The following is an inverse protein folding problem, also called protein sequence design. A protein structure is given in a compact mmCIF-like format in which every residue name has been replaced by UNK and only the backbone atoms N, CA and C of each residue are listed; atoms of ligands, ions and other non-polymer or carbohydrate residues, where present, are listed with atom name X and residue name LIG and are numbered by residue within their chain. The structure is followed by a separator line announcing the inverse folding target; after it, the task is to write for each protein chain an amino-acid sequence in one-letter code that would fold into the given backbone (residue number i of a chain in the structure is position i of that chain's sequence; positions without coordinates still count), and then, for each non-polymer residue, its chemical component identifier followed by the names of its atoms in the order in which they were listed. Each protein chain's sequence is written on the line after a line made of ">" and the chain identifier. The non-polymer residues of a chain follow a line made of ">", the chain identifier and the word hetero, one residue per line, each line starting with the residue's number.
data_IF_006118969508
#
_entry.id   IF_006118969508
#
_cell.length_a   1.000
_cell.length_b   1.000
_cell.length_c   1.000
_cell.angle_alpha   90.00
_cell.angle_beta   90.00
_cell.angle_gamma   90.00
#
_symmetry.space_group_name_H-M   'P 1'
#
loop_
_entity.id
_entity.type
_entity.pdbx_description
1 polymer ?
#
# COMPACT_ATOMS: atom_id res chain seq x y z
N UNK A 1 -14.33 -9.07 12.54
CA UNK A 1 -14.57 -9.52 11.48
C UNK A 1 -14.74 -8.64 9.94
N UNK A 2 -15.14 -7.46 10.24
CA UNK A 2 -15.23 -6.96 8.87
C UNK A 2 -13.83 -6.85 8.02
N UNK A 3 -12.40 -5.90 9.35
CA UNK A 3 -11.29 -5.45 9.04
C UNK A 3 -10.89 -6.61 8.22
N UNK A 4 -11.00 -8.10 9.21
CA UNK A 4 -10.31 -9.19 8.08
C UNK A 4 -10.37 -9.52 6.88
N UNK A 5 -12.00 -9.44 6.63
CA UNK A 5 -12.50 -9.52 5.61
C UNK A 5 -11.99 -8.78 3.99
N UNK A 6 -11.82 -7.62 4.85
CA UNK A 6 -11.32 -6.24 4.15
C UNK A 6 -9.79 -6.41 3.43
N UNK A 7 -9.36 -7.04 4.54
CA UNK A 7 -7.32 -6.82 4.74
C UNK A 7 -7.71 -8.45 2.96
N UNK A 8 -8.17 -9.29 3.42
CA UNK A 8 -8.08 -10.34 3.13
C UNK A 8 -8.47 -10.15 1.35
N UNK A 9 -9.78 -9.85 1.24
CA UNK A 9 -9.92 -8.76 -0.31
C UNK A 9 -8.91 -8.01 -0.91
N UNK A 10 -8.30 -6.95 -0.41
CA UNK A 10 -7.19 -6.22 -0.57
C UNK A 10 -5.62 -6.82 -0.97
N UNK A 11 -5.86 -8.05 0.26
CA UNK A 11 -4.68 -9.41 -0.31
C UNK A 11 -4.46 -9.52 -1.50
N UNK A 12 -5.67 -9.96 -2.11
CA UNK A 12 -6.35 -10.83 -2.90
C UNK A 12 -6.31 -10.23 -4.68
N UNK A 13 -6.55 -8.54 -4.59
CA UNK A 13 -6.39 -7.63 -5.17
C UNK A 13 -5.26 -7.18 -5.37
N UNK A 14 -4.01 -6.67 -4.29
CA UNK A 14 -3.01 -6.41 -4.55
C UNK A 14 -2.10 -7.87 -5.32
N UNK A 15 -2.43 -8.74 -5.06
CA UNK A 15 -2.19 -10.34 -5.74
C UNK A 15 -2.33 -10.10 -7.36
N UNK A 16 -3.38 -10.07 -7.27
CA UNK A 16 -4.09 -9.73 -8.99
C UNK A 16 -2.89 -8.93 -9.11
N UNK A 17 -2.62 -7.76 -8.87
CA UNK A 17 -2.23 -6.25 -9.49
C UNK A 17 -0.96 -6.83 -9.68
N UNK A 18 -0.33 -7.35 -9.00
CA UNK A 18 1.31 -7.42 -8.88
C UNK A 18 1.78 -8.62 -10.31
N UNK A 19 0.95 -9.90 -9.94
CA UNK A 19 1.04 -10.83 -10.87
C UNK A 19 0.61 -9.96 -12.40
N UNK A 20 -0.26 -9.45 -12.59
CA UNK A 20 -0.69 -8.94 -13.67
C UNK A 20 0.37 -8.01 -14.41
N UNK A 21 0.85 -6.90 -13.76
CA UNK A 21 2.28 -6.24 -13.77
C UNK A 21 3.90 -6.98 -14.09
N UNK A 22 3.68 -8.27 -13.41
CA UNK A 22 4.89 -8.91 -13.75
C UNK A 22 4.83 -9.17 -14.84
N UNK A 23 3.67 -9.95 -15.20
CA UNK A 23 3.35 -10.50 -16.32
C UNK A 23 3.39 -9.07 -17.86
N UNK A 24 2.89 -8.25 -17.85
CA UNK A 24 2.98 -7.21 -18.49
C UNK A 24 3.70 -5.72 -18.98
N UNK A 25 5.06 -5.79 -17.68
CA UNK A 25 5.69 -4.96 -17.45
C UNK A 25 7.03 -5.12 -16.69
N UNK A 26 8.10 -5.21 -17.65
CA UNK A 26 9.40 -5.43 -17.28
C UNK A 26 9.79 -5.10 -15.68
N UNK A 27 9.66 -4.09 -15.52
CA UNK A 27 9.89 -3.11 -14.04
C UNK A 27 9.22 -4.04 -12.73
N UNK A 28 8.41 -4.76 -12.95
CA UNK A 28 7.98 -5.82 -11.75
C UNK A 28 8.27 -7.19 -12.00
N UNK A 29 8.90 -7.55 -11.06
CA UNK A 29 10.05 -9.27 -10.87
C UNK A 29 8.84 -9.23 -9.76
N UNK A 30 8.09 -11.01 -10.05
CA UNK A 30 7.61 -11.65 -9.29
C UNK A 30 7.88 -12.99 -9.20
N UNK A 31 9.05 -13.69 -8.29
CA UNK A 31 9.23 -14.86 -8.57
C UNK A 31 7.96 -15.99 -9.08
N UNK A 32 7.61 -16.15 -8.16
CA UNK A 32 5.70 -17.22 -8.00
C UNK A 32 5.07 -17.17 -7.60
N UNK A 33 4.10 -17.43 -7.70
CA UNK A 33 2.84 -16.94 -7.05
C UNK A 33 2.75 -16.94 -5.59
N UNK A 34 3.55 -17.86 -5.01
CA UNK A 34 3.78 -17.87 -3.42
C UNK A 34 4.44 -16.70 -3.20
N UNK A 35 5.23 -16.34 -3.35
CA UNK A 35 5.88 -15.40 -3.55
C UNK A 35 4.76 -13.77 -3.02
N UNK A 36 3.91 -13.88 -4.69
CA UNK A 36 3.39 -12.90 -4.61
C UNK A 36 2.03 -12.76 -3.89
N UNK A 37 1.79 -14.02 -3.43
CA UNK A 37 0.99 -14.10 -1.93
C UNK A 37 1.35 -13.65 -0.78
N UNK A 38 2.61 -13.95 -0.50
CA UNK A 38 3.38 -13.39 0.80
C UNK A 38 3.28 -11.77 0.62
N UNK A 39 4.09 -11.48 -0.59
CA UNK A 39 4.37 -10.01 -0.64
C UNK A 39 3.28 -9.08 -0.66
N UNK A 40 1.95 -9.47 -1.07
CA UNK A 40 0.90 -8.93 -1.17
C UNK A 40 0.14 -8.52 0.20
N UNK A 41 0.01 -9.46 0.75
CA UNK A 41 -0.36 -9.55 2.39
C UNK A 41 0.51 -8.74 3.32
N UNK A 42 1.77 -8.57 3.03
CA UNK A 42 2.85 -7.70 3.62
C UNK A 42 2.59 -6.18 3.17
N UNK A 43 1.88 -6.00 1.40
CA UNK A 43 2.56 -4.70 0.93
C UNK A 43 0.81 -4.32 1.38
N UNK A 44 -0.50 -4.55 1.50
CA UNK A 44 -1.64 -4.66 1.86
C UNK A 44 -1.69 -4.35 3.47
N UNK A 45 -0.85 -4.84 4.28
CA UNK A 45 -1.05 -4.89 5.64
C UNK A 45 -0.29 -3.51 5.92
N UNK A 46 0.73 -2.84 5.38
CA UNK A 46 1.28 -1.89 5.24
C UNK A 46 0.70 -0.62 4.40
N UNK A 47 -0.18 -1.12 3.64
CA UNK A 47 -0.94 0.15 3.31
C UNK A 47 -2.14 0.47 4.20
N UNK A 48 -3.12 -0.16 4.76
CA UNK A 48 -4.03 -0.14 5.77
C UNK A 48 -3.66 -0.11 7.15
N UNK A 49 -2.32 -0.42 7.50
CA UNK A 49 -1.79 -0.39 9.02
C UNK A 49 -1.31 1.58 8.66
N UNK A 50 -0.65 2.25 7.78
CA UNK A 50 -0.44 3.08 7.43
C UNK A 50 -1.36 4.29 7.51
N UNK A 51 -2.55 4.03 6.90
CA UNK A 51 -3.80 4.89 7.09
C UNK A 51 -4.38 4.98 8.38
N UNK A 52 -4.45 3.66 9.60
CA UNK A 52 -4.64 3.55 10.70
C UNK A 52 -4.04 4.53 11.42
N UNK A 53 -2.49 4.79 10.89
CA UNK A 53 -1.34 5.09 11.61
C UNK A 53 -1.64 6.55 11.48
N UNK A 54 -2.47 7.11 10.49
CA UNK A 54 -2.41 8.85 9.62
C UNK A 54 -4.06 8.89 10.82
N UNK A 55 -5.17 8.35 11.21
CA UNK A 55 -5.69 8.59 11.76
C UNK A 55 -5.53 9.02 13.10
N UNK A 56 -4.54 8.01 13.60
CA UNK A 56 -4.15 8.36 15.17
C UNK A 56 -3.69 9.41 15.52
N UNK A 57 -2.46 9.27 14.68
CA UNK A 57 -1.74 10.62 14.51
C UNK A 57 -2.27 12.06 14.67
N UNK A 58 -3.69 12.02 13.28
CA UNK A 58 -4.12 13.47 13.13
C UNK A 58 -5.08 13.41 14.40
N UNK A 59 -5.36 12.66 14.55
CA UNK A 59 -6.48 12.64 16.52
C UNK A 59 -5.63 13.06 17.44
N UNK A 60 -4.26 12.54 17.44
CA UNK A 60 -3.61 13.11 18.76
C UNK A 60 -2.91 14.69 18.43
N UNK A 61 -2.45 14.75 17.25
CA UNK A 61 -1.98 16.58 16.83
C UNK A 61 -2.97 17.21 16.76
N UNK A 62 -4.36 16.75 16.67
CA UNK A 62 -5.51 17.95 16.75
C UNK A 62 -5.83 18.29 18.44
N UNK A 63 -5.26 17.71 19.28
CA UNK A 63 -5.73 17.74 20.49
C UNK A 63 -4.42 19.39 21.03
N UNK A 64 -3.65 19.08 20.43
CA UNK A 64 -2.81 20.27 20.73
C UNK A 64 -2.92 21.74 20.99
N UNK A 65 -2.52 22.30 21.47
CA UNK A 65 -3.32 23.70 21.72
C UNK A 65 -2.43 24.89 20.98
N UNK A 66 -0.92 24.35 20.75
CA UNK A 66 0.07 25.32 19.74
C UNK A 66 0.03 24.73 17.95
N UNK A 67 -0.56 25.55 17.26
CA UNK A 67 -0.37 25.14 15.63
C UNK A 67 -0.84 23.75 15.32
N UNK A 68 -1.91 23.42 15.72
CA UNK A 68 -2.74 22.01 15.67
C UNK A 68 -2.39 21.51 13.91
N UNK A 69 -3.09 22.44 13.40
CA UNK A 69 -3.23 22.62 11.86
C UNK A 69 -1.90 22.26 10.95
N UNK A 70 -0.97 22.82 11.40
CA UNK A 70 0.47 22.63 11.21
C UNK A 70 1.27 21.36 11.44
N UNK A 71 0.94 21.05 12.12
CA UNK A 71 1.80 19.96 12.77
C UNK A 71 1.02 18.70 12.33
N UNK A 72 -0.53 18.33 12.01
CA UNK A 72 -1.09 18.01 11.25
C UNK A 72 -1.01 17.33 10.40
N UNK A 73 -0.66 18.94 9.33
CA UNK A 73 -0.24 18.76 7.79
C UNK A 73 1.28 17.82 7.97
N UNK A 74 2.42 18.40 8.71
CA UNK A 74 3.80 17.73 8.86
C UNK A 74 3.45 16.65 9.26
N UNK A 75 2.51 16.06 10.02
CA UNK A 75 2.84 14.53 10.20
C UNK A 75 2.07 13.74 9.64
N UNK A 76 1.01 14.10 8.83
CA UNK A 76 -0.04 13.29 8.04
C UNK A 76 1.28 13.19 7.00
N UNK A 77 2.02 14.08 6.33
CA UNK A 77 2.63 14.14 5.04
C UNK A 77 4.06 12.91 5.50
N UNK A 78 4.66 12.99 6.43
CA UNK A 78 5.59 12.25 6.85
C UNK A 78 5.50 10.69 6.49
N UNK A 79 4.08 10.31 7.65
CA UNK A 79 3.42 9.22 7.55
C UNK A 79 3.10 8.60 6.10
N UNK A 80 2.54 9.81 5.02
CA UNK A 80 1.84 8.79 3.74
C UNK A 80 2.23 8.90 2.64
N UNK A 81 3.95 9.54 2.75
CA UNK A 81 4.89 9.74 2.31
C UNK A 81 6.05 8.77 2.52
N UNK A 82 6.59 8.78 3.87
CA UNK A 82 7.29 7.66 4.53
C UNK A 82 6.73 6.20 4.37
N UNK A 83 5.37 6.08 4.70
CA UNK A 83 4.83 4.41 4.57
C UNK A 83 4.77 4.27 3.38
N UNK A 84 5.19 4.78 2.30
CA UNK A 84 5.47 4.39 0.91
C UNK A 84 6.62 4.03 0.87
N UNK A 85 7.73 4.84 1.25
CA UNK A 85 9.05 4.57 1.19
C UNK A 85 9.51 3.07 1.76
N UNK A 86 9.16 3.12 3.03
CA UNK A 86 9.29 2.27 3.86
C UNK A 86 8.67 1.02 3.25
N UNK A 87 7.47 0.98 3.15
CA UNK A 87 6.86 -0.38 2.04
C UNK A 87 7.83 -0.91 1.26
N UNK A 88 8.26 -0.14 0.44
CA UNK A 88 9.34 -0.40 -0.55
C UNK A 88 10.74 -0.80 -0.16
N UNK A 89 10.78 -0.25 1.16
CA UNK A 89 12.28 -1.04 2.05
C UNK A 89 11.72 -2.10 2.68
N UNK A 90 11.22 -2.34 3.31
CA UNK A 90 10.02 -3.46 3.88
C UNK A 90 10.18 -4.75 3.10
N UNK A 91 9.57 -4.33 1.60
CA UNK A 91 9.26 -5.43 0.25
C UNK A 91 11.04 -5.95 0.11
N UNK A 92 12.06 -5.05 -0.44
CA UNK A 92 12.99 -5.49 -0.76
C UNK A 92 13.62 -6.04 0.72
N UNK A 93 13.82 -5.90 1.65
CA UNK A 93 14.33 -6.45 2.58
C UNK A 93 14.21 -8.06 3.17
N UNK A 94 12.77 -8.05 2.79
CA UNK A 94 11.79 -9.36 2.93
C UNK A 94 11.93 -10.34 1.88
N UNK A 95 11.86 -9.88 0.68
CA UNK A 95 11.58 -10.71 -0.64
C UNK A 95 12.92 -10.81 -1.30
N UNK A 96 13.29 -9.38 -1.11
CA UNK A 96 15.25 -9.76 -1.48
C UNK A 96 14.65 -9.77 -3.56
N UNK A 97 15.60 -10.35 -3.86
CA UNK A 97 15.48 -10.76 -5.70
C UNK A 97 14.64 -11.58 -6.03
N UNK A 98 13.50 -12.44 -5.41
CA UNK A 98 12.28 -12.68 -5.05
C UNK A 98 11.19 -11.76 -5.74
N UNK A 99 10.95 -10.82 -5.11
CA UNK A 99 10.20 -9.21 -5.40
C UNK A 99 11.07 -8.27 -5.88
N UNK A 100 11.42 -8.03 -6.98
CA UNK A 100 12.09 -6.38 -7.37
C UNK A 100 11.37 -5.75 -7.91
N UNK A 101 11.01 -4.32 -7.68
CA UNK A 101 11.08 -3.13 -8.37
C UNK A 101 11.50 -2.51 -9.28
N UNK A 102 11.91 -2.51 -10.63
CA UNK A 102 13.42 -1.47 -11.27
C UNK A 102 12.85 -0.47 -11.86
N UNK A 103 13.48 0.34 -12.73
CA UNK A 103 13.53 0.81 -13.44
C UNK A 103 13.53 2.44 -13.00
N UNK A 104 12.75 3.36 -13.41
CA UNK A 104 12.84 4.85 -13.02
C UNK A 104 13.31 5.03 -11.70
N UNK A 105 14.06 5.81 -11.67
CA UNK A 105 14.43 6.17 -9.91
C UNK A 105 14.83 5.17 -8.62
N UNK A 106 15.37 4.27 -9.78
CA UNK A 106 15.46 3.12 -8.46
C UNK A 106 14.42 1.84 -8.25
N UNK A 107 13.21 1.95 -9.04
CA UNK A 107 11.94 1.16 -8.83
C UNK A 107 10.57 1.96 -8.34
N UNK A 108 11.30 3.56 -7.43
CA UNK A 108 9.97 3.75 -7.79
C UNK A 108 8.10 4.23 -7.99
N UNK A 109 8.93 3.94 -9.50
CA UNK A 109 8.15 4.65 -10.58
C UNK A 109 7.31 3.41 -10.45
N UNK A 110 7.89 1.67 -10.77
CA UNK A 110 6.69 0.80 -10.48
C UNK A 110 6.25 0.59 -9.14
N UNK A 111 6.95 0.80 -8.05
CA UNK A 111 6.56 1.00 -6.71
C UNK A 111 4.84 1.39 -6.67
N UNK A 112 4.93 2.70 -6.96
CA UNK A 112 3.58 3.75 -7.20
C UNK A 112 2.62 3.22 -8.04
N UNK A 113 3.00 2.86 -9.54
CA UNK A 113 2.29 2.18 -9.99
C UNK A 113 1.32 1.21 -9.49
N UNK A 114 2.24 -0.02 -8.47
CA UNK A 114 1.28 -0.91 -7.80
C UNK A 114 0.02 -0.51 -7.10
N UNK A 115 0.69 0.81 -6.07
CA UNK A 115 -0.13 1.13 -5.20
C UNK A 115 -1.45 2.37 -6.09
N UNK A 116 -1.20 2.54 -7.08
CA UNK A 116 -2.34 3.25 -7.94
C UNK A 116 -3.18 2.09 -8.35
N UNK A 117 -2.43 0.98 -9.43
CA UNK A 117 -3.57 0.13 -9.66
C UNK A 117 -4.16 -0.47 -8.26
N UNK A 118 -3.72 -1.02 -7.24
CA UNK A 118 -4.55 -1.28 -6.34
C UNK A 118 -5.54 -0.54 -5.96
N UNK A 119 -5.35 0.59 -5.52
CA UNK A 119 -6.54 1.46 -5.02
C UNK A 119 -7.30 1.96 -6.28
N UNK A 120 -7.28 1.59 -7.47
CA UNK A 120 -7.75 1.89 -8.56
C UNK A 120 -9.02 0.85 -8.95
N UNK A 121 -8.46 -0.13 -8.73
CA UNK A 121 -8.92 -1.31 -8.78
C UNK A 121 -10.04 -2.13 -7.26
N UNK A 122 -9.39 -1.45 -6.09
CA UNK A 122 -10.13 -1.14 -5.01
C UNK A 122 -11.14 -0.39 -5.09
N UNK A 123 -11.17 0.50 -5.69
CA UNK A 123 -12.49 1.69 -6.01
C UNK A 123 -13.63 0.86 -6.85
N UNK A 124 -12.72 0.53 -7.66
CA UNK A 124 -14.25 -0.22 -8.81
C UNK A 124 -14.45 -1.43 -8.30
N UNK A 125 -14.14 -2.50 -7.55
CA UNK A 125 -14.60 -3.39 -6.92
C UNK A 125 -15.64 -2.71 -5.53
N UNK A 126 -15.20 -1.90 -4.84
CA UNK A 126 -15.78 -1.19 -4.15
C UNK A 126 -17.65 -0.45 -4.46
N UNK A 127 -17.36 -0.01 -6.19
CA UNK A 127 -18.14 0.51 -6.72
C UNK A 127 -19.31 -0.67 -6.86
N UNK A 128 -18.72 -1.54 -7.92
CA UNK A 128 -19.56 -2.21 -8.38
C UNK A 128 -20.26 -3.17 -7.17
N UNK A 129 -19.52 -3.40 -6.13
CA UNK A 129 -20.08 -4.24 -5.20
C UNK A 129 -21.08 -3.85 -3.73
N UNK A 130 -21.34 -2.52 -4.17
CA UNK A 130 -22.67 -1.79 -3.38
C UNK A 130 -21.99 -1.69 -1.93
N UNK A 131 -21.24 -0.31 -1.74
CA UNK A 131 -20.48 -0.29 -0.33
C UNK A 131 -19.90 -1.19 0.28
N UNK A 132 -18.66 -0.94 0.15
CA UNK A 132 -17.23 -1.49 0.76
C UNK A 132 -16.55 -0.30 1.11
N UNK A 133 -16.19 0.90 1.71
CA UNK A 133 -15.21 1.53 1.75
C UNK A 133 -14.51 0.83 2.68
N UNK A 134 -13.34 0.69 1.59
CA UNK A 134 -12.03 0.17 1.86
C UNK A 134 -10.87 1.35 2.26
N UNK A 135 -11.46 2.09 3.10
CA UNK A 135 -10.34 3.47 3.29
C UNK A 135 -10.22 3.49 4.79
#
# INVERSE_FOLDING_TARGET
>A
MKVLKDIAISSIITTVVMLVLNASWDWVFVASLEVAVYASMVLTGMLKGAISLEKVMASYFLKHKTLPKLKRGISSYIILVGSKFLAMGVIAMLFGQHVAFTGAFGGIVAFFAIIFAVLGLEGVVAKLGGKASLA
#
